data_IF_369966560202
#
_entry.id   IF_369966560202
#
_cell.length_a   1.000
_cell.length_b   1.000
_cell.length_c   1.000
_cell.angle_alpha   90.00
_cell.angle_beta   90.00
_cell.angle_gamma   90.00
#
_symmetry.space_group_name_H-M   'P 1'
#
loop_
_entity.id
_entity.type
_entity.pdbx_description
1 polymer ?
#
# COMPACT_ATOMS: atom_id res chain seq x y z
N UNK A 1 7.16 -93.31 7.27
CA UNK A 1 7.13 -92.18 8.37
C UNK A 1 7.48 -90.83 7.13
N UNK A 2 6.72 -90.03 7.84
CA UNK A 2 6.37 -89.26 6.49
C UNK A 2 7.71 -88.30 6.87
N UNK A 3 8.67 -87.42 6.02
CA UNK A 3 9.34 -86.25 5.82
C UNK A 3 8.71 -84.80 5.65
N UNK A 4 8.24 -84.43 6.14
CA UNK A 4 8.00 -83.03 5.68
C UNK A 4 9.00 -81.89 5.79
N UNK A 5 9.81 -80.88 4.86
CA UNK A 5 10.71 -80.19 4.35
C UNK A 5 9.43 -78.94 4.37
N UNK A 6 9.50 -77.75 4.86
CA UNK A 6 8.85 -76.33 4.61
C UNK A 6 9.92 -75.75 4.05
N UNK A 7 9.57 -75.70 3.16
CA UNK A 7 10.00 -74.59 2.13
C UNK A 7 10.41 -73.20 2.62
N UNK A 8 11.22 -72.43 2.76
CA UNK A 8 11.85 -71.35 3.40
C UNK A 8 11.55 -70.17 2.25
N UNK A 9 10.52 -69.73 2.25
CA UNK A 9 10.68 -68.43 0.88
C UNK A 9 11.13 -67.08 1.71
N UNK A 10 12.11 -67.32 1.26
CA UNK A 10 12.97 -65.72 1.46
C UNK A 10 12.33 -64.47 1.11
N UNK A 11 11.62 -63.86 1.48
CA UNK A 11 11.26 -62.54 1.15
C UNK A 11 12.28 -61.83 1.25
N UNK A 12 12.62 -60.96 0.16
CA UNK A 12 13.57 -59.92 0.07
C UNK A 12 12.66 -58.72 -0.04
N UNK A 13 13.50 -57.56 1.18
CA UNK A 13 12.85 -56.62 1.16
C UNK A 13 13.02 -55.55 -0.07
N UNK A 14 11.97 -54.87 -1.03
CA UNK A 14 12.43 -53.61 -1.38
C UNK A 14 12.00 -52.67 -1.04
N UNK A 15 13.57 -52.15 -0.91
CA UNK A 15 13.85 -50.84 -0.60
C UNK A 15 13.27 -49.79 -1.50
N UNK A 16 12.30 -49.48 -1.42
CA UNK A 16 11.40 -48.48 -1.98
C UNK A 16 12.30 -47.26 -1.75
N UNK A 17 13.27 -46.73 -2.56
CA UNK A 17 14.31 -45.22 -2.29
C UNK A 17 13.03 -44.59 -2.71
N UNK A 18 12.85 -43.67 -1.58
CA UNK A 18 11.54 -42.35 -1.68
C UNK A 18 12.88 -41.53 -2.27
N UNK A 19 12.98 -40.91 -3.71
CA UNK A 19 13.54 -39.83 -3.83
C UNK A 19 12.69 -38.69 -3.36
N UNK A 20 13.20 -38.11 -2.39
CA UNK A 20 13.27 -36.85 -1.81
C UNK A 20 13.18 -35.90 -2.86
N UNK A 21 12.18 -35.29 -4.09
CA UNK A 21 12.37 -34.14 -4.86
C UNK A 21 12.57 -33.17 -4.00
N UNK A 22 13.37 -32.64 -3.84
CA UNK A 22 13.44 -30.95 -3.43
C UNK A 22 12.70 -30.07 -4.73
N UNK A 23 11.22 -29.60 -4.08
CA UNK A 23 10.66 -29.00 -4.91
C UNK A 23 10.91 -27.52 -4.25
N UNK A 24 12.10 -27.18 -5.21
CA UNK A 24 12.78 -25.76 -5.88
C UNK A 24 11.67 -24.41 -5.65
N UNK A 25 10.96 -24.03 -4.56
CA UNK A 25 9.60 -23.04 -5.13
C UNK A 25 10.40 -22.04 -5.88
N UNK A 26 9.67 -21.77 -6.59
CA UNK A 26 10.41 -20.24 -6.99
C UNK A 26 10.37 -19.39 -6.33
N UNK A 27 11.44 -18.97 -5.73
CA UNK A 27 11.62 -17.66 -5.00
C UNK A 27 10.85 -16.59 -5.91
N UNK A 28 9.99 -16.01 -5.86
CA UNK A 28 9.28 -15.44 -6.16
C UNK A 28 10.40 -13.91 -5.67
N UNK A 29 11.06 -13.04 -6.77
CA UNK A 29 12.03 -12.31 -6.16
C UNK A 29 11.04 -11.18 -5.12
N UNK A 30 11.26 -10.85 -3.76
CA UNK A 30 10.39 -10.17 -2.83
C UNK A 30 10.33 -8.77 -3.57
N UNK A 31 9.27 -8.23 -4.23
CA UNK A 31 9.44 -6.67 -4.80
C UNK A 31 9.36 -5.86 -3.32
N UNK A 32 10.54 -5.40 -2.77
CA UNK A 32 10.56 -4.27 -1.93
C UNK A 32 9.85 -3.34 -2.19
N UNK A 33 8.56 -3.44 -0.67
CA UNK A 33 7.89 -2.05 -1.29
C UNK A 33 8.62 -0.89 -0.87
N UNK A 34 8.54 0.17 -2.00
CA UNK A 34 9.49 1.20 -1.04
C UNK A 34 8.64 1.78 -0.11
N UNK A 35 9.90 2.36 0.44
CA UNK A 35 9.53 3.12 1.95
C UNK A 35 8.08 4.74 1.33
N UNK A 36 7.48 4.86 2.24
CA UNK A 36 6.46 5.97 2.15
C UNK A 36 7.72 7.39 2.79
N UNK A 37 6.86 8.02 1.57
CA UNK A 37 7.73 9.83 1.18
C UNK A 37 6.69 10.52 1.28
N UNK A 38 5.37 10.25 1.05
CA UNK A 38 4.00 10.89 0.86
C UNK A 38 2.98 10.27 1.47
N UNK A 39 1.88 10.93 1.68
CA UNK A 39 0.91 10.29 1.60
C UNK A 39 0.02 11.24 0.34
N UNK A 40 -1.07 10.46 -0.60
CA UNK A 40 -2.19 11.17 -1.24
C UNK A 40 -3.63 11.74 -0.47
N UNK A 41 -4.06 12.35 -0.38
CA UNK A 41 -5.31 11.92 0.31
C UNK A 41 -6.30 12.98 -0.52
N UNK A 42 -7.02 11.93 -0.62
CA UNK A 42 -8.28 11.76 -1.99
C UNK A 42 -9.24 12.52 -0.98
N UNK A 43 -9.37 13.84 -0.92
CA UNK A 43 -11.06 14.33 0.26
C UNK A 43 -12.32 14.36 -1.25
N UNK A 44 -13.41 14.01 -0.14
CA UNK A 44 -14.57 14.21 -1.00
C UNK A 44 -15.76 14.24 0.21
N UNK A 45 -17.16 15.25 -0.49
CA UNK A 45 -18.04 15.84 0.26
C UNK A 45 -18.78 14.88 1.14
N UNK A 46 -18.71 14.85 1.80
CA UNK A 46 -19.76 13.26 2.83
C UNK A 46 -21.39 13.81 1.90
N UNK A 47 -21.48 12.83 1.52
CA UNK A 47 -23.42 12.18 1.65
C UNK A 47 -23.98 13.38 1.84
N UNK A 48 -24.93 14.08 1.59
CA UNK A 48 -25.74 14.72 1.90
C UNK A 48 -25.43 16.29 2.76
N UNK A 49 -23.83 16.02 2.35
CA UNK A 49 -23.19 17.93 2.77
C UNK A 49 -23.72 18.72 1.61
N UNK A 50 -24.05 19.86 1.73
CA UNK A 50 -24.64 20.82 0.78
C UNK A 50 -23.18 21.71 0.17
N UNK A 51 -23.13 22.05 -0.89
CA UNK A 51 -22.21 23.05 -1.09
C UNK A 51 -22.39 24.20 -0.46
N UNK A 52 -23.73 24.32 0.19
CA UNK A 52 -23.25 25.94 1.06
C UNK A 52 -22.61 25.39 2.51
N UNK A 53 -22.62 24.49 3.13
CA UNK A 53 -21.92 24.31 3.79
C UNK A 53 -20.34 23.85 3.88
N UNK A 54 -20.22 23.71 2.57
CA UNK A 54 -18.92 23.82 2.16
C UNK A 54 -18.46 24.81 2.39
N UNK A 55 -18.76 25.84 1.52
CA UNK A 55 -18.77 27.30 1.20
C UNK A 55 -18.58 27.94 2.68
N UNK A 56 -19.54 27.48 3.65
CA UNK A 56 -19.51 28.59 4.75
C UNK A 56 -18.11 28.63 5.77
N UNK A 57 -17.50 27.45 5.52
CA UNK A 57 -15.98 27.24 6.07
C UNK A 57 -14.95 27.17 5.53
N UNK A 58 -15.01 27.44 3.56
CA UNK A 58 -14.13 27.62 2.95
C UNK A 58 -12.86 28.70 3.25
N UNK A 59 -13.93 30.08 3.16
CA UNK A 59 -12.38 31.07 3.66
C UNK A 59 -11.62 30.68 4.92
N UNK A 60 -11.76 30.13 5.99
CA UNK A 60 -11.03 29.17 6.69
C UNK A 60 -10.19 28.25 6.35
N UNK A 61 -10.61 27.11 5.49
CA UNK A 61 -9.97 25.86 5.16
C UNK A 61 -9.13 26.87 4.12
N UNK A 62 -9.05 27.64 3.08
CA UNK A 62 -8.14 27.86 1.98
C UNK A 62 -6.82 28.52 3.15
N UNK A 63 -7.18 29.33 3.80
CA UNK A 63 -6.09 30.11 5.05
C UNK A 63 -5.45 28.74 5.31
N UNK A 64 -5.93 27.87 6.13
CA UNK A 64 -5.09 26.98 6.78
C UNK A 64 -4.44 25.88 5.83
N UNK A 65 -5.00 25.55 4.56
CA UNK A 65 -4.30 24.99 3.57
C UNK A 65 -3.07 25.28 3.14
N UNK A 66 -3.09 27.49 3.22
CA UNK A 66 -2.34 27.81 3.00
C UNK A 66 -0.68 27.69 3.75
N UNK A 67 -1.45 27.73 4.86
CA UNK A 67 -0.58 27.77 6.23
C UNK A 67 0.34 26.44 5.47
N UNK A 68 -0.17 25.42 5.92
CA UNK A 68 0.31 24.02 5.95
C UNK A 68 1.00 23.96 4.61
N UNK A 69 0.71 24.85 3.62
CA UNK A 69 1.31 24.42 2.47
C UNK A 69 3.25 25.01 2.14
N UNK A 70 2.88 26.17 2.73
CA UNK A 70 4.19 27.03 3.47
C UNK A 70 4.67 26.65 4.36
N UNK A 71 4.33 25.97 5.95
CA UNK A 71 5.27 25.23 6.49
C UNK A 71 5.44 23.64 5.70
N UNK A 72 5.45 23.60 4.32
CA UNK A 72 6.14 21.94 3.93
C UNK A 72 5.11 21.27 4.14
N UNK A 73 3.95 21.19 4.65
CA UNK A 73 3.35 19.77 5.36
C UNK A 73 2.15 19.49 3.80
N UNK A 74 2.11 20.16 3.39
CA UNK A 74 1.38 20.28 1.99
C UNK A 74 2.35 20.65 0.91
N UNK A 75 2.61 19.50 -0.04
CA UNK A 75 3.50 19.72 -1.23
C UNK A 75 2.74 20.11 -2.12
N UNK A 76 1.79 19.68 -2.76
CA UNK A 76 0.93 20.49 -3.60
C UNK A 76 -0.76 19.15 -3.64
N UNK A 77 -1.72 20.68 -3.88
CA UNK A 77 -3.00 20.13 -3.91
C UNK A 77 -3.75 20.30 -5.42
N UNK A 78 -5.01 19.69 -5.40
CA UNK A 78 -5.38 19.50 -6.81
C UNK A 78 -6.94 19.95 -6.44
N UNK A 79 -7.68 20.53 -7.79
CA UNK A 79 -9.41 20.02 -7.58
C UNK A 79 -9.61 19.10 -8.47
N UNK A 80 -10.75 18.26 -7.79
CA UNK A 80 -10.85 17.12 -8.61
C UNK A 80 -11.82 17.46 -9.78
N UNK A 81 -11.37 17.03 -11.35
CA UNK A 81 -12.52 17.08 -12.13
C UNK A 81 -13.64 16.80 -12.24
N UNK A 82 -14.01 15.95 -11.27
CA UNK A 82 -15.30 15.98 -11.22
C UNK A 82 -15.95 16.86 -9.86
N UNK A 83 -15.64 18.02 -9.74
CA UNK A 83 -16.07 18.70 -8.58
C UNK A 83 -16.46 18.53 -7.45
N UNK A 84 -16.31 17.65 -7.13
CA UNK A 84 -16.52 16.99 -5.83
C UNK A 84 -15.41 16.90 -4.62
N UNK A 85 -14.48 17.58 -4.89
CA UNK A 85 -13.46 17.67 -3.64
C UNK A 85 -11.94 17.72 -3.87
N UNK A 86 -11.50 17.47 -3.44
CA UNK A 86 -9.53 18.32 -3.37
C UNK A 86 -9.13 16.86 -3.36
N UNK A 87 -7.61 17.05 -4.00
CA UNK A 87 -6.65 15.84 -3.43
C UNK A 87 -5.91 16.28 -3.83
N UNK A 88 -4.71 16.01 -2.29
CA UNK A 88 -3.76 16.53 -1.67
C UNK A 88 -2.54 15.69 -1.63
N UNK A 89 -1.32 16.16 -1.64
CA UNK A 89 -0.09 15.43 -1.40
C UNK A 89 0.52 15.83 -0.16
N UNK A 90 1.35 15.52 1.08
CA UNK A 90 0.84 15.43 2.16
C UNK A 90 2.02 15.07 2.44
N UNK A 91 3.37 15.54 3.16
CA UNK A 91 4.43 15.22 3.55
C UNK A 91 4.38 14.68 4.26
N UNK A 92 4.37 13.12 4.77
CA UNK A 92 4.21 12.23 5.36
C UNK A 92 5.16 10.61 5.78
N UNK A 93 4.93 10.23 6.52
CA UNK A 93 6.17 8.89 6.39
C UNK A 93 4.90 7.64 6.45
N UNK A 94 4.23 8.31 7.62
CA UNK A 94 2.62 7.38 8.13
C UNK A 94 0.97 8.03 7.16
N UNK A 95 0.27 6.96 6.98
CA UNK A 95 -1.00 7.48 7.05
C UNK A 95 -1.59 7.75 7.98
N UNK A 96 -1.04 7.76 9.18
CA UNK A 96 -1.64 8.57 10.55
C UNK A 96 -0.95 9.76 10.74
N UNK A 97 0.28 10.22 10.21
CA UNK A 97 0.90 11.24 10.38
C UNK A 97 0.24 12.42 9.53
N UNK A 98 -0.28 11.92 8.19
CA UNK A 98 -1.13 12.78 7.52
C UNK A 98 -2.46 12.38 7.42
N UNK A 99 -3.36 11.75 8.43
CA UNK A 99 -4.67 11.73 9.04
C UNK A 99 -4.24 13.10 9.80
N UNK A 100 -3.16 13.23 10.95
CA UNK A 100 -3.46 13.96 11.95
C UNK A 100 -2.81 15.79 11.43
N UNK A 101 -2.56 16.02 10.11
CA UNK A 101 -2.65 17.02 9.56
C UNK A 101 -3.45 17.38 9.07
N UNK A 102 -4.16 16.39 8.21
CA UNK A 102 -5.84 16.68 7.61
C UNK A 102 -6.67 17.12 8.76
N UNK A 103 -6.66 16.58 9.56
CA UNK A 103 -7.54 16.66 11.06
C UNK A 103 -7.66 18.16 11.20
N UNK A 104 -6.33 18.79 11.25
CA UNK A 104 -6.41 20.22 11.89
C UNK A 104 -7.06 21.21 10.99
N UNK A 105 -7.74 20.78 9.79
CA UNK A 105 -8.09 21.49 8.51
C UNK A 105 -9.85 21.94 9.01
N UNK A 106 -10.39 22.98 9.03
CA UNK A 106 -11.49 23.10 9.19
C UNK A 106 -12.67 22.22 8.58
N UNK A 107 -12.57 21.92 7.71
CA UNK A 107 -13.74 20.97 7.03
C UNK A 107 -13.67 20.12 7.62
N UNK A 108 -12.58 19.23 7.36
CA UNK A 108 -12.00 18.53 8.70
C UNK A 108 -12.77 18.15 9.88
N UNK A 109 -12.34 19.44 10.59
CA UNK A 109 -12.89 19.52 12.39
C UNK A 109 -15.13 19.57 11.89
N UNK A 110 -15.68 20.38 10.94
CA UNK A 110 -16.78 19.96 10.84
C UNK A 110 -17.27 18.71 10.29
N UNK A 111 -16.35 18.12 10.21
CA UNK A 111 -16.83 16.50 9.80
C UNK A 111 -17.58 16.68 8.45
N UNK A 112 -17.24 17.02 6.82
CA UNK A 112 -17.89 17.45 5.77
C UNK A 112 -17.30 16.67 5.07
N UNK A 113 -16.33 16.41 4.94
CA UNK A 113 -15.89 15.36 4.23
C UNK A 113 -15.29 13.98 4.66
N UNK A 114 -15.10 12.89 3.31
CA UNK A 114 -14.42 12.26 4.00
C UNK A 114 -12.97 11.92 2.63
N UNK A 115 -12.03 11.37 3.66
CA UNK A 115 -10.93 11.96 3.14
C UNK A 115 -10.24 10.04 3.06
N UNK A 116 -9.96 9.58 1.89
CA UNK A 116 -8.77 8.32 1.12
C UNK A 116 -7.56 8.60 1.39
N UNK A 117 -6.46 7.83 2.30
CA UNK A 117 -4.97 8.15 2.18
C UNK A 117 -4.31 6.82 1.21
N UNK A 118 -3.57 7.56 0.83
CA UNK A 118 -3.03 6.30 -0.04
C UNK A 118 -1.15 7.00 0.26
N UNK A 119 -0.70 5.55 0.86
CA UNK A 119 0.40 6.13 1.27
C UNK A 119 1.79 6.11 -0.23
N UNK A 120 2.70 6.62 -1.02
CA UNK A 120 3.13 6.77 -1.45
C UNK A 120 4.68 6.79 -1.23
N UNK A 121 5.22 6.05 -2.33
CA UNK A 121 6.86 6.14 -2.44
C UNK A 121 7.57 6.41 -3.53
N UNK A 122 9.30 6.32 -3.70
CA UNK A 122 9.64 6.68 -4.77
C UNK A 122 9.52 5.48 -6.01
N UNK A 123 8.99 5.63 -7.11
CA UNK A 123 9.26 4.75 -8.31
C UNK A 123 9.96 3.36 -7.85
N UNK A 124 9.98 2.07 -8.10
CA UNK A 124 11.00 0.96 -7.90
C UNK A 124 12.11 2.11 -8.57
N UNK A 125 13.53 1.39 -8.35
CA UNK A 125 14.68 1.80 -8.82
C UNK A 125 14.53 2.07 -10.52
N UNK A 126 14.48 2.53 -11.11
CA UNK A 126 14.04 2.65 -12.55
C UNK A 126 15.47 1.50 -12.89
N UNK A 127 16.70 1.30 -12.19
CA UNK A 127 17.46 0.51 -12.75
C UNK A 127 17.02 -1.15 -12.55
N UNK A 128 16.07 -1.04 -11.60
CA UNK A 128 15.76 -2.62 -11.41
C UNK A 128 14.98 -2.71 -12.46
N UNK A 129 14.32 -2.13 -13.33
CA UNK A 129 13.38 -2.30 -14.85
C UNK A 129 14.33 -2.58 -15.62
N UNK A 130 15.67 -2.38 -16.01
CA UNK A 130 16.13 -1.91 -17.12
C UNK A 130 16.87 -3.43 -17.00
N UNK A 131 17.02 -4.15 -16.14
CA UNK A 131 17.44 -5.78 -16.20
C UNK A 131 19.12 -5.54 -15.97
N UNK A 132 19.92 -6.97 -15.69
CA UNK A 132 21.30 -7.11 -15.27
C UNK A 132 22.23 -6.46 -16.56
N UNK A 133 21.50 -6.07 -17.78
CA UNK A 133 22.53 -5.12 -18.35
C UNK A 133 22.75 -3.53 -17.99
N UNK A 134 22.28 -3.29 -17.16
CA UNK A 134 21.97 -1.80 -17.23
C UNK A 134 23.23 -0.87 -16.41
N UNK A 135 24.37 -1.68 -15.99
CA UNK A 135 25.21 -1.17 -15.08
C UNK A 135 26.73 -1.16 -16.01
N UNK A 136 26.76 0.07 -16.63
CA UNK A 136 27.63 0.36 -17.71
C UNK A 136 27.41 1.94 -17.23
#
# INVERSE_FOLDING_TARGET
MKSMIPSLTAMLPVVSAAQSQSVVSPTVPSVAIPKTTGVIVIQTAKQGVTPQQVMAVMPAEIRATVNLYLDGKIRQWYSRGDGKGVVFLVEAKTEDEARAIMETLPLAKERLMDDQYVPVGPLMPLRALLGPGAQQ
#
